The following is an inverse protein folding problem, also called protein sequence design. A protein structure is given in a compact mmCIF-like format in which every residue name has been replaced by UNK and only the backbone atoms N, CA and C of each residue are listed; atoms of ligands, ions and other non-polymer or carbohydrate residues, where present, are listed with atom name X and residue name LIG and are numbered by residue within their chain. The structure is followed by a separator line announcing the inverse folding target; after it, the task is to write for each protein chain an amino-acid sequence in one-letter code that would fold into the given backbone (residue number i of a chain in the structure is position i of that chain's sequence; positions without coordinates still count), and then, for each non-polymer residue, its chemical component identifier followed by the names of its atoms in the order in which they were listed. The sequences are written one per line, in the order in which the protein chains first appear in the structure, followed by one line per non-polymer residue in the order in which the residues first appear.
data_IF_274958798115
#
_entry.id   IF_274958798115
#
_cell.length_a   1.000
_cell.length_b   1.000
_cell.length_c   1.000
_cell.angle_alpha   90.00
_cell.angle_beta   90.00
_cell.angle_gamma   90.00
#
_symmetry.space_group_name_H-M   'P 1'
#
loop_
_entity.id
_entity.type
_entity.pdbx_description
1 polymer ?
#
# COMPACT_ATOMS: atom_id res chain seq x y z
N UNK A 1 16.98 -3.84 6.50
CA UNK A 1 18.23 -3.08 7.56
C UNK A 1 17.38 -3.34 8.96
N UNK A 2 18.03 -3.70 9.49
CA UNK A 2 17.62 -3.67 10.98
C UNK A 2 18.05 -3.16 12.05
N UNK A 3 17.42 -2.27 12.80
CA UNK A 3 18.07 -1.74 14.34
C UNK A 3 18.14 -2.93 15.41
N UNK A 4 19.51 -2.27 15.99
CA UNK A 4 20.15 -3.32 17.19
C UNK A 4 18.65 -2.89 18.46
N UNK A 5 18.35 -1.97 18.12
CA UNK A 5 16.86 -1.49 19.08
C UNK A 5 15.62 -2.40 18.92
N UNK A 6 14.94 -2.91 19.66
CA UNK A 6 13.78 -3.37 19.11
C UNK A 6 13.05 -1.78 18.82
N UNK A 7 11.91 -1.78 17.48
CA UNK A 7 11.45 -0.99 17.25
C UNK A 7 10.03 -1.69 16.98
N UNK A 8 9.39 -3.10 17.36
CA UNK A 8 8.26 -3.30 17.77
C UNK A 8 7.86 -4.04 16.45
N UNK A 9 6.99 -4.62 16.09
CA UNK A 9 6.57 -5.46 15.25
C UNK A 9 6.18 -4.47 14.44
N UNK A 10 5.98 -4.60 12.64
CA UNK A 10 5.19 -4.13 11.96
C UNK A 10 3.56 -4.93 12.01
N UNK A 11 2.65 -3.70 11.74
CA UNK A 11 1.44 -4.10 11.50
C UNK A 11 0.56 -3.38 10.26
N UNK A 12 -0.17 -4.15 10.09
CA UNK A 12 -1.00 -3.27 9.43
C UNK A 12 -2.90 -3.38 10.28
N UNK A 13 -3.43 -2.43 9.26
CA UNK A 13 -4.48 -1.65 10.15
C UNK A 13 -5.98 -1.90 9.36
N UNK A 14 -6.87 -2.60 9.56
CA UNK A 14 -8.47 -2.41 8.87
C UNK A 14 -9.23 -1.51 9.57
N UNK A 15 -9.59 -0.63 8.67
CA UNK A 15 -10.55 0.30 9.38
C UNK A 15 -12.15 0.04 8.68
N UNK A 16 -13.04 0.13 9.34
CA UNK A 16 -14.22 0.16 8.64
C UNK A 16 -15.01 1.09 8.86
N UNK A 17 -15.49 1.69 8.14
CA UNK A 17 -15.96 3.37 7.89
C UNK A 17 -17.72 3.31 8.26
N UNK A 18 -18.34 4.02 8.97
CA UNK A 18 -19.85 4.17 8.98
C UNK A 18 -20.62 3.98 7.60
N UNK A 19 -20.07 4.20 6.97
CA UNK A 19 -20.52 3.90 5.52
C UNK A 19 -20.69 3.13 4.55
N UNK A 20 -19.93 1.66 5.52
CA UNK A 20 -19.55 0.79 4.85
C UNK A 20 -18.51 0.44 4.12
N UNK A 21 -17.94 1.38 4.01
CA UNK A 21 -16.54 1.35 3.12
C UNK A 21 -15.72 0.72 4.13
N UNK A 22 -14.31 -0.30 3.47
CA UNK A 22 -13.16 -0.45 4.52
C UNK A 22 -11.96 -0.07 3.76
N UNK A 23 -10.91 -0.19 4.39
CA UNK A 23 -9.94 0.88 4.04
C UNK A 23 -9.12 -0.23 4.73
N UNK A 24 -7.92 -0.91 4.35
CA UNK A 24 -6.82 -1.59 4.36
C UNK A 24 -5.70 -1.08 4.26
N UNK A 25 -4.79 -0.48 5.36
CA UNK A 25 -3.76 -0.02 5.51
C UNK A 25 -2.25 -1.04 5.78
N UNK A 26 -1.54 -1.04 5.18
CA UNK A 26 -0.49 -2.44 5.33
C UNK A 26 0.54 -1.91 6.41
N UNK A 27 0.67 -0.82 6.33
CA UNK A 27 1.65 -0.37 7.48
C UNK A 27 3.35 0.04 7.13
N UNK A 28 4.14 -0.91 7.94
CA UNK A 28 5.14 -0.98 7.66
C UNK A 28 5.13 -2.89 7.09
N UNK A 29 4.37 -3.57 6.91
CA UNK A 29 4.16 -5.17 6.62
C UNK A 29 4.70 -5.22 5.53
N UNK A 30 4.85 -6.16 4.75
CA UNK A 30 5.73 -6.66 3.57
C UNK A 30 4.52 -7.51 3.50
N UNK A 31 4.71 -7.90 2.22
CA UNK A 31 3.40 -8.73 1.45
C UNK A 31 3.67 -10.44 1.96
N UNK A 32 2.56 -10.85 2.61
CA UNK A 32 2.00 -12.10 2.98
C UNK A 32 0.90 -12.86 2.65
N UNK A 33 0.88 -14.36 2.71
CA UNK A 33 0.13 -14.91 2.10
C UNK A 33 -1.51 -15.15 2.81
N UNK A 34 -1.14 -14.74 3.63
CA UNK A 34 -2.74 -14.68 4.43
C UNK A 34 -3.19 -13.10 4.18
N UNK A 35 -2.96 -12.36 3.28
CA UNK A 35 -3.73 -11.16 2.85
C UNK A 35 -4.74 -11.46 2.37
N UNK A 36 -4.83 -13.17 1.35
CA UNK A 36 -5.78 -13.45 1.04
C UNK A 36 -7.02 -13.35 1.72
N UNK A 37 -6.74 -14.27 3.24
CA UNK A 37 -8.03 -13.54 4.33
C UNK A 37 -8.23 -12.26 4.87
N UNK A 38 -7.35 -11.27 4.76
CA UNK A 38 -7.98 -10.28 4.90
C UNK A 38 -9.06 -9.82 3.81
N UNK A 39 -8.97 -9.80 2.60
CA UNK A 39 -10.02 -10.27 1.37
C UNK A 39 -11.03 -10.70 1.83
N UNK A 40 -11.19 -11.47 2.18
CA UNK A 40 -12.35 -12.76 2.56
C UNK A 40 -13.19 -12.18 3.58
N UNK A 41 -12.59 -12.03 4.58
CA UNK A 41 -13.00 -11.24 6.11
C UNK A 41 -13.41 -10.23 5.97
N UNK A 42 -12.91 -9.23 4.95
CA UNK A 42 -12.90 -7.78 5.24
C UNK A 42 -13.63 -6.86 4.24
N UNK A 43 -13.05 -7.90 3.32
CA UNK A 43 -13.35 -6.66 1.65
C UNK A 43 -13.01 -4.94 1.39
N UNK A 44 -11.94 -5.09 1.75
CA UNK A 44 -11.42 -3.84 1.60
C UNK A 44 -11.39 -3.32 -0.15
N UNK A 45 -12.07 -1.92 0.14
CA UNK A 45 -12.47 -0.78 -1.12
C UNK A 45 -11.03 -0.12 -1.43
N UNK A 46 -10.30 0.47 -0.25
CA UNK A 46 -9.05 1.33 -0.36
C UNK A 46 -8.31 0.28 0.44
N UNK A 47 -6.89 0.47 -0.47
CA UNK A 47 -5.73 -0.16 -0.16
C UNK A 47 -4.53 0.77 0.12
N UNK A 48 -4.20 1.41 1.12
CA UNK A 48 -3.32 1.86 1.25
C UNK A 48 -1.95 1.18 1.04
N UNK A 49 -1.39 1.18 0.33
CA UNK A 49 -0.26 0.51 -0.58
C UNK A 49 1.10 0.49 -0.08
N UNK A 50 2.11 -0.16 0.59
CA UNK A 50 3.58 0.04 1.02
C UNK A 50 4.46 -0.04 0.25
N UNK A 51 5.10 0.55 -1.15
CA UNK A 51 5.90 0.39 -2.09
C UNK A 51 7.83 0.16 -1.85
N UNK A 52 7.32 -0.19 -0.33
CA UNK A 52 9.13 -0.14 -0.11
C UNK A 52 9.92 0.52 -0.09
N UNK A 53 11.52 -0.18 0.56
CA UNK A 53 12.45 0.95 0.28
C UNK A 53 13.58 0.96 -0.50
N UNK A 54 13.20 0.34 -1.03
CA UNK A 54 14.22 0.17 -2.56
C UNK A 54 13.60 0.97 -3.97
N UNK A 55 15.02 2.08 -4.19
CA UNK A 55 14.83 3.20 -5.18
C UNK A 55 14.43 2.89 -6.63
N UNK A 56 14.11 1.92 -6.58
CA UNK A 56 14.20 0.50 -8.47
C UNK A 56 12.48 0.32 -8.37
N UNK A 57 11.88 0.93 -7.52
CA UNK A 57 10.30 0.38 -7.99
C UNK A 57 10.00 -0.85 -7.75
N UNK A 58 10.65 -2.30 -7.30
CA UNK A 58 11.26 -3.40 -7.20
C UNK A 58 9.84 -3.61 -6.44
N UNK A 59 10.10 -3.62 -5.11
CA UNK A 59 9.37 -4.00 -4.27
C UNK A 59 7.57 -3.41 -4.70
N UNK A 60 7.70 -1.73 -4.85
CA UNK A 60 6.46 -1.67 -5.42
C UNK A 60 5.64 -2.69 -6.52
N UNK A 61 6.27 -3.05 -7.82
CA UNK A 61 5.85 -4.26 -8.41
C UNK A 61 5.81 -5.19 -7.60
N UNK A 62 6.14 -5.34 -6.79
CA UNK A 62 5.80 -6.87 -5.97
C UNK A 62 4.19 -6.94 -5.24
N UNK A 63 4.39 -5.33 -4.29
CA UNK A 63 3.67 -5.36 -3.81
C UNK A 63 2.19 -5.03 -4.88
N UNK A 64 2.03 -4.41 -5.82
CA UNK A 64 1.56 -4.30 -7.18
C UNK A 64 0.69 -5.44 -7.22
N UNK A 65 1.82 -6.59 -7.72
CA UNK A 65 1.04 -7.63 -7.94
C UNK A 65 0.42 -8.55 -7.01
N UNK A 66 0.89 -8.19 -5.27
CA UNK A 66 -0.09 -8.71 -4.31
C UNK A 66 -1.62 -8.38 -4.31
N UNK A 67 -1.62 -6.80 -4.34
CA UNK A 67 -3.04 -5.98 -4.70
C UNK A 67 -3.60 -6.68 -5.47
N UNK A 68 -3.09 -7.31 -6.72
CA UNK A 68 -4.04 -7.15 -7.78
C UNK A 68 -4.63 -8.88 -7.61
N UNK A 69 -3.25 -9.57 -6.65
CA UNK A 69 -3.74 -11.36 -6.47
C UNK A 69 -4.51 -11.52 -5.59
N UNK A 70 -5.08 -10.60 -4.34
CA UNK A 70 -5.95 -11.11 -3.13
C UNK A 70 -6.74 -9.64 -3.16
N UNK A 71 -7.11 -8.86 -3.64
CA UNK A 71 -7.37 -7.79 -3.37
C UNK A 71 -8.63 -7.60 -4.87
N UNK A 72 -9.68 -6.92 -4.52
CA UNK A 72 -10.48 -6.43 -5.33
C UNK A 72 -10.63 -5.02 -5.03
N UNK A 73 -9.64 -3.98 -5.00
CA UNK A 73 -9.80 -2.57 -4.35
C UNK A 73 -10.33 -1.61 -5.67
N UNK A 74 -11.40 -0.75 -4.88
CA UNK A 74 -11.64 0.53 -5.61
C UNK A 74 -11.15 1.65 -5.65
N UNK A 75 -9.89 1.70 -4.84
CA UNK A 75 -8.88 2.62 -4.87
C UNK A 75 -7.67 2.13 -3.93
N UNK A 76 -6.52 2.55 -4.59
CA UNK A 76 -5.12 2.29 -3.97
C UNK A 76 -4.16 3.56 -4.26
N UNK A 77 -3.88 3.98 -2.90
CA UNK A 77 -3.12 5.07 -2.55
C UNK A 77 -1.50 4.41 -2.25
N UNK A 78 -0.58 4.48 -3.31
CA UNK A 78 0.76 4.08 -2.92
C UNK A 78 1.23 5.29 -1.88
N UNK A 79 1.79 4.13 -0.79
CA UNK A 79 2.71 5.49 0.29
C UNK A 79 4.29 4.94 0.23
N UNK A 80 5.14 5.43 0.89
CA UNK A 80 6.35 5.17 1.54
C UNK A 80 7.19 5.63 0.24
N UNK A 81 6.98 6.67 -0.46
CA UNK A 81 7.80 7.00 -1.89
C UNK A 81 7.68 8.49 -1.34
N UNK A 82 9.20 8.72 -2.25
CA UNK A 82 9.08 10.47 -2.47
C UNK A 82 9.49 11.14 -0.90
N UNK A 83 9.88 10.93 -0.11
CA UNK A 83 9.97 11.35 1.33
C UNK A 83 11.44 11.32 1.64
N UNK A 84 12.35 10.10 1.53
CA UNK A 84 13.48 10.12 2.32
C UNK A 84 14.39 9.84 0.77
N UNK A 85 15.86 10.00 1.18
CA UNK A 85 16.62 9.17 0.32
C UNK A 85 16.82 7.73 0.36
N UNK A 86 16.74 7.32 -1.00
CA UNK A 86 16.89 5.79 -0.85
C UNK A 86 15.50 4.83 -1.27
N UNK A 87 14.66 5.95 -0.80
CA UNK A 87 13.14 5.42 -1.12
C UNK A 87 12.54 5.60 -3.00
N UNK A 88 12.01 4.70 -3.12
CA UNK A 88 11.27 4.61 -4.80
C UNK A 88 11.11 6.71 -4.50
N UNK A 89 10.55 6.87 -6.02
CA UNK A 89 10.63 7.99 -6.36
C UNK A 89 8.62 7.97 -7.30
N UNK A 90 8.03 8.60 -7.19
CA UNK A 90 7.26 8.59 -7.82
C UNK A 90 6.94 7.90 -9.07
N UNK A 91 7.72 8.48 -9.70
CA UNK A 91 8.09 7.67 -11.42
C UNK A 91 8.01 6.15 -11.04
N UNK A 92 9.21 5.77 -10.48
CA UNK A 92 8.89 4.48 -10.20
C UNK A 92 8.10 3.80 -9.83
N UNK A 93 7.23 4.32 -8.46
CA UNK A 93 5.99 3.82 -8.51
C UNK A 93 4.87 3.97 -9.61
N UNK A 94 5.03 4.80 -10.98
CA UNK A 94 3.91 4.70 -11.94
C UNK A 94 4.70 3.64 -12.96
N UNK A 95 5.69 3.49 -12.98
CA UNK A 95 6.69 2.27 -13.82
C UNK A 95 5.66 1.14 -13.67
N UNK A 96 6.08 0.62 -12.30
CA UNK A 96 5.48 -0.12 -11.72
C UNK A 96 4.10 -0.58 -11.97
N UNK A 97 3.43 0.02 -11.41
CA UNK A 97 1.50 0.02 -11.65
C UNK A 97 0.95 0.44 -13.12
N UNK A 98 1.69 0.65 -14.07
CA UNK A 98 1.68 1.77 -15.34
C UNK A 98 0.12 2.31 -14.98
N UNK A 99 -0.94 2.07 -16.26
CA UNK A 99 -1.85 3.07 -16.09
C UNK A 99 -3.12 2.33 -15.61
N UNK A 100 -3.41 2.40 -14.42
CA UNK A 100 -4.74 2.03 -13.80
C UNK A 100 -5.57 3.30 -13.49
N UNK A 101 -6.74 3.09 -13.32
CA UNK A 101 -7.38 4.12 -12.75
C UNK A 101 -7.62 4.54 -11.25
N UNK A 102 -7.78 3.00 -10.51
CA UNK A 102 -7.90 2.66 -9.40
C UNK A 102 -6.91 3.67 -8.40
N UNK A 103 -5.49 3.92 -8.68
CA UNK A 103 -4.54 4.03 -8.04
C UNK A 103 -4.27 5.46 -8.43
N UNK A 104 -4.46 6.34 -6.95
CA UNK A 104 -4.60 7.62 -6.56
C UNK A 104 -2.81 8.01 -6.33
N UNK A 105 -2.48 9.18 -6.54
CA UNK A 105 -0.93 9.61 -6.12
C UNK A 105 -1.86 10.81 -5.36
N UNK A 106 -1.26 10.42 -4.04
CA UNK A 106 -1.66 11.62 -3.07
C UNK A 106 -0.26 12.40 -2.57
N UNK A 107 -0.66 13.68 -2.49
CA UNK A 107 0.51 14.98 -1.75
C UNK A 107 0.51 14.90 -0.38
N UNK A 108 0.90 14.72 0.23
CA UNK A 108 1.18 15.36 2.18
C UNK A 108 -0.28 16.41 1.85
N UNK A 109 -1.05 16.48 3.18
CA UNK A 109 -2.25 17.35 2.70
C UNK A 109 -3.13 17.72 2.31
N UNK A 110 -2.83 16.64 1.09
CA UNK A 110 -3.93 16.54 0.21
C UNK A 110 -5.75 15.61 0.35
N UNK A 111 -6.67 15.29 0.35
CA UNK A 111 -7.69 14.95 0.40
C UNK A 111 -7.78 14.46 -1.32
N UNK A 112 -8.80 13.00 -0.86
CA UNK A 112 -9.46 12.37 -2.11
C UNK A 112 -10.67 12.14 -1.36
N UNK A 113 -11.67 12.44 -2.06
CA UNK A 113 -13.00 11.98 -2.59
C UNK A 113 -13.40 11.04 -3.31
N UNK A 114 -14.03 10.32 -2.62
CA UNK A 114 -14.68 9.30 -4.11
C UNK A 114 -15.74 8.45 -3.46
#
# INVERSE_FOLDING_TARGET
MHSSEPSGRPVGYVLEFADGRTLYDEGDTWIFGDMALIQEFYHPNIILMGCGAVADGQYARMAWLAVNRYFKPQVVIPMHYGAVPGAPSEADIRAAVGKDARVKFMKPGETLTF
#
